data_IF_896073883358
#
_entry.id   IF_896073883358
#
_cell.length_a   1.000
_cell.length_b   1.000
_cell.length_c   1.000
_cell.angle_alpha   90.00
_cell.angle_beta   90.00
_cell.angle_gamma   90.00
#
_symmetry.space_group_name_H-M   'P 1'
#
loop_
_entity.id
_entity.type
_entity.pdbx_description
1 polymer ?
#
# COMPACT_ATOMS: atom_id res chain seq x y z
N UNK A 1 -6.15 -15.17 12.90
CA UNK A 1 -4.78 -15.21 11.87
C UNK A 1 -5.12 -17.05 11.51
N UNK A 2 -4.64 -17.33 10.37
CA UNK A 2 -4.72 -18.69 9.78
C UNK A 2 -3.62 -19.42 10.16
N UNK A 3 -3.52 -20.74 10.19
CA UNK A 3 -2.32 -21.28 10.62
C UNK A 3 -0.76 -20.89 10.09
N UNK A 4 0.30 -20.93 10.31
CA UNK A 4 1.44 -20.29 9.69
C UNK A 4 1.11 -19.12 9.62
N UNK A 5 0.18 -18.31 9.80
CA UNK A 5 -0.02 -16.60 9.74
C UNK A 5 1.44 -16.23 10.85
N UNK A 6 1.61 -14.64 10.70
CA UNK A 6 2.74 -14.13 11.27
C UNK A 6 1.06 -13.17 11.63
N UNK A 7 1.55 -12.83 13.30
CA UNK A 7 0.99 -11.04 13.56
C UNK A 7 2.01 -9.94 13.85
N UNK A 8 2.60 -9.12 13.65
CA UNK A 8 3.02 -7.89 14.24
C UNK A 8 2.23 -7.44 14.94
N UNK A 9 2.61 -7.11 16.53
CA UNK A 9 1.65 -6.20 17.82
C UNK A 9 2.98 -5.57 17.91
N UNK A 10 2.25 -4.14 17.78
CA UNK A 10 3.29 -3.33 17.91
C UNK A 10 2.68 -2.14 19.23
N UNK A 11 3.05 -1.77 20.08
CA UNK A 11 2.86 -0.45 20.79
C UNK A 11 3.62 1.15 20.54
N UNK A 12 3.17 2.39 21.24
CA UNK A 12 4.42 3.37 21.65
C UNK A 12 4.38 3.52 22.90
N UNK A 13 4.00 2.78 23.46
CA UNK A 13 3.74 3.31 24.84
C UNK A 13 4.99 2.22 25.65
N UNK A 14 5.82 2.56 26.69
CA UNK A 14 6.78 2.22 27.94
C UNK A 14 6.12 1.32 28.69
N UNK A 15 5.13 0.84 29.04
CA UNK A 15 3.98 0.32 30.31
C UNK A 15 4.35 -0.96 29.87
N UNK A 16 4.68 -1.75 30.82
CA UNK A 16 5.13 -3.05 30.61
C UNK A 16 3.61 -3.68 29.95
N UNK A 17 2.50 -3.48 31.16
CA UNK A 17 1.16 -4.15 30.64
C UNK A 17 0.97 -3.71 29.80
N UNK A 18 0.89 -2.97 28.76
CA UNK A 18 0.51 -2.99 27.43
C UNK A 18 1.65 -3.59 26.72
N UNK A 19 2.51 -4.08 26.93
CA UNK A 19 3.71 -4.72 26.02
C UNK A 19 3.77 -6.15 26.20
N UNK A 20 5.01 -6.29 27.04
CA UNK A 20 5.18 -7.38 27.83
C UNK A 20 4.02 -8.57 28.31
N UNK A 21 3.16 -7.95 28.93
CA UNK A 21 2.34 -8.17 29.72
C UNK A 21 1.00 -8.65 28.66
N UNK A 22 0.95 -7.88 27.68
CA UNK A 22 -0.29 -8.07 26.70
C UNK A 22 0.38 -9.42 25.95
N UNK A 23 1.41 -9.28 25.63
CA UNK A 23 2.12 -10.47 24.77
C UNK A 23 2.12 -12.12 25.64
N UNK A 24 2.21 -11.61 27.23
CA UNK A 24 2.23 -12.53 27.75
C UNK A 24 0.86 -13.73 28.06
N UNK A 25 -0.04 -12.35 28.14
CA UNK A 25 -1.21 -13.05 28.28
C UNK A 25 -1.80 -13.77 27.04
N UNK A 26 -1.31 -13.10 25.71
CA UNK A 26 -1.84 -13.90 24.13
C UNK A 26 -1.17 -15.07 24.33
N UNK A 27 0.03 -15.36 24.55
CA UNK A 27 0.80 -16.30 24.46
C UNK A 27 0.29 -17.56 25.40
N UNK A 28 -0.16 -17.27 27.01
CA UNK A 28 -1.13 -18.09 27.96
C UNK A 28 -2.03 -18.56 27.51
N UNK A 29 -3.05 -17.53 26.77
CA UNK A 29 -4.94 -17.77 26.15
C UNK A 29 -4.03 -18.89 24.75
N UNK A 30 -3.34 -18.40 23.87
CA UNK A 30 -3.02 -19.19 22.60
C UNK A 30 -1.71 -20.20 22.72
N UNK A 31 -1.18 -21.41 23.32
CA UNK A 31 -0.28 -22.23 22.90
C UNK A 31 -0.06 -22.85 21.55
N UNK A 32 -1.29 -22.40 20.63
CA UNK A 32 -0.69 -22.60 19.02
C UNK A 32 -0.03 -21.20 18.78
N UNK A 33 0.09 -20.32 19.48
CA UNK A 33 1.60 -19.09 19.28
C UNK A 33 2.19 -18.96 19.68
N UNK A 34 3.80 -18.70 18.58
CA UNK A 34 5.23 -18.77 19.35
C UNK A 34 5.51 -17.23 19.09
N UNK A 35 6.76 -16.72 19.81
CA UNK A 35 7.40 -15.17 19.10
C UNK A 35 8.50 -15.79 18.49
N UNK A 36 8.46 -14.98 18.10
CA UNK A 36 9.61 -15.26 16.67
C UNK A 36 10.91 -13.94 16.66
N UNK A 37 11.87 -14.26 16.18
CA UNK A 37 12.70 -13.22 16.65
C UNK A 37 12.75 -12.77 15.66
N UNK A 38 12.87 -10.59 15.75
CA UNK A 38 13.34 -9.63 15.23
C UNK A 38 14.16 -9.73 14.48
N UNK A 39 15.13 -9.00 13.47
CA UNK A 39 16.22 -8.87 13.26
C UNK A 39 16.56 -7.56 13.77
N UNK A 40 17.99 -7.77 14.47
CA UNK A 40 18.34 -6.58 15.24
C UNK A 40 19.22 -5.90 14.54
N UNK A 41 18.34 -4.41 15.64
CA UNK A 41 19.30 -3.53 14.36
C UNK A 41 19.87 -2.48 15.60
N UNK A 42 20.68 -1.03 15.23
CA UNK A 42 21.51 -0.51 16.34
C UNK A 42 20.61 0.11 17.25
N UNK A 43 20.46 0.12 18.30
CA UNK A 43 19.24 0.64 19.58
C UNK A 43 18.17 -0.25 19.35
N UNK A 44 18.00 -1.56 18.71
CA UNK A 44 17.22 -2.13 19.63
C UNK A 44 17.35 -2.68 21.18
N UNK A 45 16.37 -2.84 21.68
CA UNK A 45 17.00 -3.77 23.40
C UNK A 45 15.72 -5.05 23.10
N UNK A 46 16.37 -5.92 24.36
CA UNK A 46 15.21 -6.58 24.22
C UNK A 46 14.26 -6.75 24.93
N UNK A 47 13.02 -7.38 24.88
CA UNK A 47 11.91 -7.32 25.71
C UNK A 47 12.48 -7.78 27.15
N UNK A 48 11.94 -7.38 28.34
CA UNK A 48 11.90 -7.97 29.75
C UNK A 48 11.26 -8.86 30.32
N UNK A 49 11.83 -10.12 30.20
CA UNK A 49 10.85 -11.46 31.18
C UNK A 49 10.09 -11.57 32.13
N UNK A 50 10.88 -10.57 33.23
CA UNK A 50 10.13 -10.06 34.68
C UNK A 50 8.89 -8.84 34.02
N UNK A 51 8.70 -7.75 33.72
CA UNK A 51 7.84 -7.05 33.18
C UNK A 51 6.76 -7.93 32.03
N UNK A 52 6.60 -9.29 32.29
CA UNK A 52 5.78 -10.12 31.91
C UNK A 52 5.56 -10.99 32.94
N UNK A 53 4.92 -12.45 32.62
CA UNK A 53 5.08 -13.64 33.14
C UNK A 53 6.63 -14.45 33.21
N UNK A 54 8.08 -13.66 33.27
CA UNK A 54 8.67 -14.49 33.13
C UNK A 54 9.24 -15.16 32.28
N UNK A 55 8.58 -15.87 31.43
CA UNK A 55 9.02 -16.72 30.19
C UNK A 55 10.16 -16.01 29.46
N UNK A 56 11.22 -16.90 28.90
CA UNK A 56 12.21 -16.45 28.58
C UNK A 56 12.50 -15.96 26.74
N UNK A 57 11.30 -16.60 26.50
CA UNK A 57 10.72 -15.78 25.09
C UNK A 57 10.16 -14.82 24.66
N UNK A 58 10.22 -13.98 25.76
CA UNK A 58 9.67 -12.32 25.70
C UNK A 58 10.90 -11.25 25.43
N UNK A 59 12.12 -12.12 25.68
CA UNK A 59 13.57 -11.47 24.94
C UNK A 59 13.77 -11.34 23.57
N UNK A 60 12.55 -12.08 22.63
CA UNK A 60 12.66 -11.78 21.02
C UNK A 60 11.81 -10.79 21.10
N UNK A 61 11.01 -10.27 21.77
CA UNK A 61 10.36 -8.88 21.51
C UNK A 61 11.61 -7.52 21.40
N UNK A 62 11.33 -6.78 20.85
CA UNK A 62 11.96 -5.46 20.65
C UNK A 62 11.57 -4.19 21.76
N UNK A 63 12.22 -3.83 22.34
CA UNK A 63 11.84 -2.13 22.50
C UNK A 63 13.04 -1.15 22.18
N UNK A 64 12.44 -0.37 21.63
CA UNK A 64 12.75 0.84 21.23
C UNK A 64 12.91 2.07 22.21
N UNK A 65 13.93 2.43 23.09
CA UNK A 65 13.92 3.81 23.61
C UNK A 65 14.40 4.78 23.30
N UNK A 66 14.16 5.96 22.92
CA UNK A 66 14.95 7.75 22.35
C UNK A 66 16.03 7.75 22.77
N UNK A 67 16.53 7.58 24.20
CA UNK A 67 17.69 7.47 24.03
C UNK A 67 18.47 6.51 23.60
N UNK A 68 18.73 5.50 22.66
CA UNK A 68 19.21 4.75 22.31
C UNK A 68 19.14 4.96 20.44
N UNK A 69 17.89 5.32 20.22
CA UNK A 69 17.84 5.34 18.49
C UNK A 69 17.30 7.20 18.82
N UNK A 70 17.76 7.48 17.55
CA UNK A 70 16.93 9.07 17.02
C UNK A 70 15.66 8.89 16.86
N UNK A 71 14.75 9.20 17.29
CA UNK A 71 13.22 8.40 17.02
C UNK A 71 12.49 8.79 18.59
N UNK A 72 10.88 8.12 18.11
CA UNK A 72 10.23 7.72 19.07
C UNK A 72 10.06 6.39 19.75
N UNK A 73 9.98 6.26 20.66
CA UNK A 73 9.55 4.68 21.45
C UNK A 73 8.69 4.13 20.99
N UNK A 74 8.60 2.69 21.15
CA UNK A 74 7.90 1.87 20.41
C UNK A 74 8.58 0.24 20.98
N UNK A 75 7.47 -1.03 21.06
CA UNK A 75 7.33 -2.11 21.47
C UNK A 75 6.76 -2.96 20.42
N UNK A 76 7.90 -3.72 19.52
CA UNK A 76 7.17 -5.03 18.88
C UNK A 76 7.43 -6.06 19.11
N UNK A 77 6.52 -6.90 19.23
CA UNK A 77 6.40 -8.65 18.85
C UNK A 77 6.12 -9.20 17.88
N UNK A 78 6.68 -9.99 17.18
CA UNK A 78 6.50 -10.79 16.31
C UNK A 78 5.96 -12.32 16.43
N UNK A 79 4.84 -12.23 16.23
CA UNK A 79 4.41 -13.59 16.51
C UNK A 79 4.00 -14.77 15.05
N UNK A 80 3.71 -15.89 15.45
CA UNK A 80 3.46 -16.82 14.34
C UNK A 80 2.79 -17.55 15.02
N UNK A 81 1.46 -18.10 14.47
CA UNK A 81 0.23 -19.38 14.27
C UNK A 81 0.96 -20.47 14.21
N UNK A 82 0.95 -21.58 14.87
CA UNK A 82 1.59 -23.01 14.72
C UNK A 82 0.68 -23.44 13.36
N UNK A 83 1.27 -24.58 12.56
CA UNK A 83 0.60 -24.94 11.43
C UNK A 83 0.94 -24.58 10.12
N UNK A 84 0.82 -25.21 9.10
CA UNK A 84 0.83 -25.00 7.56
C UNK A 84 -0.45 -24.05 7.10
N UNK A 85 -0.43 -23.09 6.53
CA UNK A 85 -1.58 -22.77 6.22
C UNK A 85 -2.02 -23.10 5.00
N UNK A 86 -2.25 -23.74 4.61
CA UNK A 86 -2.64 -24.36 2.51
C UNK A 86 -4.06 -23.95 2.53
N UNK A 87 -4.69 -23.13 3.66
CA UNK A 87 -6.10 -22.39 3.25
C UNK A 87 -5.96 -20.87 2.58
N UNK A 88 -5.34 -21.03 1.08
CA UNK A 88 -5.23 -19.80 0.34
C UNK A 88 -7.02 -20.30 -0.12
N UNK A 89 -8.05 -19.35 0.56
CA UNK A 89 -9.05 -19.73 0.20
C UNK A 89 -9.28 -19.44 -1.23
N UNK A 90 -10.23 -19.91 -2.45
CA UNK A 90 -10.27 -19.72 -3.73
C UNK A 90 -10.40 -18.04 -3.34
N UNK A 91 -9.97 -16.88 -4.59
CA UNK A 91 -10.32 -15.77 -5.01
C UNK A 91 -11.56 -15.97 -5.01
N UNK A 92 -12.52 -15.37 -4.71
CA UNK A 92 -14.43 -14.62 -4.84
C UNK A 92 -13.82 -13.86 -6.36
N UNK A 93 -13.80 -14.92 -7.64
CA UNK A 93 -13.75 -14.10 -8.83
C UNK A 93 -15.13 -13.24 -8.86
N UNK A 94 -15.13 -11.80 -8.49
CA UNK A 94 -15.97 -11.12 -9.29
C UNK A 94 -15.99 -10.98 -11.20
N UNK A 95 -17.30 -10.45 -11.57
CA UNK A 95 -17.59 -10.73 -12.70
C UNK A 95 -17.44 -9.36 -12.51
N UNK A 96 -16.26 -8.64 -13.73
CA UNK A 96 -16.06 -6.88 -13.52
C UNK A 96 -17.39 -6.66 -14.87
N UNK A 97 -18.20 -5.55 -14.46
CA UNK A 97 -18.98 -4.82 -15.54
C UNK A 97 -18.51 -4.62 -16.56
N UNK A 98 -19.11 -5.08 -18.31
CA UNK A 98 -18.50 -4.49 -18.85
C UNK A 98 -18.15 -3.28 -19.66
N UNK A 99 -18.85 -2.49 -19.11
CA UNK A 99 -18.91 -1.08 -18.75
C UNK A 99 -17.37 -0.56 -18.51
N UNK A 100 -17.15 -0.87 -17.13
CA UNK A 100 -16.17 -0.60 -16.04
C UNK A 100 -14.48 -1.06 -16.69
N UNK A 101 -14.74 -2.44 -17.46
CA UNK A 101 -13.51 -3.27 -18.12
C UNK A 101 -13.57 -2.04 -19.44
N UNK A 102 -14.42 -1.77 -20.60
CA UNK A 102 -14.02 -0.77 -21.63
C UNK A 102 -12.95 0.29 -21.03
N UNK A 103 -13.68 1.09 -19.94
CA UNK A 103 -12.90 2.20 -19.91
C UNK A 103 -11.53 1.98 -19.25
N UNK A 104 -11.65 1.26 -18.25
CA UNK A 104 -10.25 0.07 -17.49
C UNK A 104 -9.55 0.45 -19.04
N UNK A 105 -9.59 -0.47 -19.97
CA UNK A 105 -8.87 -0.90 -21.01
C UNK A 105 -8.46 0.27 -22.38
N UNK A 106 -9.42 1.12 -22.05
CA UNK A 106 -9.15 2.59 -22.97
C UNK A 106 -8.35 3.47 -21.86
N UNK A 107 -7.85 3.21 -20.74
CA UNK A 107 -7.37 4.10 -19.89
C UNK A 107 -5.54 3.08 -20.07
N UNK A 108 -6.09 2.20 -19.55
CA UNK A 108 -4.65 1.16 -19.87
C UNK A 108 -3.49 1.25 -20.65
N UNK A 109 -4.64 1.30 -22.15
CA UNK A 109 -4.27 1.43 -23.44
C UNK A 109 -3.47 3.04 -23.55
N UNK A 110 -4.55 4.14 -23.03
CA UNK A 110 -3.50 5.46 -23.24
C UNK A 110 -2.00 5.75 -22.55
N UNK A 111 -1.82 5.01 -21.40
CA UNK A 111 -0.79 5.48 -20.35
C UNK A 111 -0.09 4.36 -20.80
N UNK A 112 -0.40 3.14 -21.51
CA UNK A 112 0.61 1.55 -21.81
C UNK A 112 1.08 1.10 -20.65
N UNK A 113 -0.27 0.03 -20.10
CA UNK A 113 0.15 -0.26 -18.84
C UNK A 113 0.60 -1.76 -19.04
N UNK A 114 1.89 -1.96 -18.63
CA UNK A 114 1.98 -3.44 -18.72
C UNK A 114 1.57 -4.79 -17.88
N UNK A 115 2.18 -3.67 -16.71
CA UNK A 115 2.40 -4.58 -15.21
C UNK A 115 1.32 -3.86 -14.15
N UNK A 116 0.85 -4.51 -13.09
CA UNK A 116 0.50 -3.48 -11.98
C UNK A 116 1.70 -4.59 -10.88
N UNK A 117 2.19 -3.87 -10.24
CA UNK A 117 3.17 -4.06 -9.69
C UNK A 117 3.79 -5.93 -9.86
N UNK A 118 4.47 -5.13 -11.16
CA UNK A 118 5.26 -6.45 -11.69
C UNK A 118 4.81 -7.46 -12.31
N UNK A 119 3.16 -7.71 -12.01
CA UNK A 119 2.48 -9.06 -12.47
C UNK A 119 1.13 -8.25 -13.15
N UNK A 120 1.08 -9.23 -14.64
CA UNK A 120 -0.06 -8.83 -15.64
C UNK A 120 -1.44 -8.34 -14.52
N UNK A 121 -2.58 -7.15 -14.84
CA UNK A 121 -3.28 -7.40 -14.71
C UNK A 121 -4.77 -8.16 -14.91
N UNK A 122 -5.38 -8.47 -13.51
CA UNK A 122 -6.33 -9.21 -13.75
C UNK A 122 -7.32 -9.24 -13.96
N UNK A 123 -8.34 -8.55 -14.59
CA UNK A 123 -9.51 -7.68 -14.88
C UNK A 123 -10.97 -9.05 -13.92
N UNK A 124 -10.67 -9.90 -13.68
CA UNK A 124 -11.17 -10.88 -12.44
C UNK A 124 -11.51 -10.40 -11.17
N UNK A 125 -10.30 -9.69 -10.87
CA UNK A 125 -9.81 -8.62 -9.34
C UNK A 125 -10.90 -8.18 -9.42
N UNK A 126 -11.33 -7.43 -10.51
CA UNK A 126 -11.97 -5.65 -10.59
C UNK A 126 -13.37 -6.11 -9.74
N UNK A 127 -13.65 -5.04 -9.05
CA UNK A 127 -14.75 -4.42 -8.45
C UNK A 127 -15.27 -3.24 -8.65
N UNK A 128 -16.49 -3.48 -8.93
CA UNK A 128 -17.51 -1.78 -8.87
C UNK A 128 -18.69 -1.92 -7.82
N UNK A 129 -17.86 -0.56 -6.95
CA UNK A 129 -18.91 -0.22 -5.98
C UNK A 129 -19.66 1.83 -6.22
N UNK A 130 -20.73 1.36 -7.14
CA UNK A 130 -21.18 2.38 -7.19
C UNK A 130 -20.39 2.86 -8.57
N UNK A 131 -19.76 4.29 -8.23
CA UNK A 131 -18.91 4.84 -9.38
C UNK A 131 -17.70 4.57 -9.05
N UNK A 132 -16.85 3.99 -7.93
CA UNK A 132 -15.60 3.59 -7.37
C UNK A 132 -15.53 2.48 -8.34
N UNK A 133 -13.83 2.05 -8.78
CA UNK A 133 -13.42 0.57 -9.25
C UNK A 133 -12.19 0.55 -8.17
N UNK A 134 -12.34 -0.71 -7.74
CA UNK A 134 -11.30 -1.52 -6.64
C UNK A 134 -10.86 -2.95 -7.28
N UNK A 135 -9.49 -2.83 -7.45
CA UNK A 135 -8.16 -4.19 -7.34
C UNK A 135 -8.30 -5.34 -5.84
N UNK A 136 -8.96 -5.92 -5.89
CA UNK A 136 -9.31 -7.09 -5.19
C UNK A 136 -7.91 -7.79 -5.07
N UNK A 137 -7.67 -8.08 -3.72
CA UNK A 137 -6.24 -9.13 -3.33
C UNK A 137 -6.16 -9.96 -4.11
N UNK A 138 -5.50 -10.99 -4.24
CA UNK A 138 -5.58 -12.26 -5.21
C UNK A 138 -6.21 -13.50 -4.12
N UNK A 139 -6.27 -13.19 -2.72
CA UNK A 139 -6.83 -14.46 -2.11
C UNK A 139 -7.65 -13.16 -1.47
N UNK A 140 -8.79 -12.82 -1.79
CA UNK A 140 -10.11 -12.09 -1.09
C UNK A 140 -10.78 -13.37 -0.20
N UNK A 141 -11.25 -12.66 0.98
CA UNK A 141 -12.47 -13.31 1.77
C UNK A 141 -13.47 -12.95 1.17
N UNK A 142 -14.69 -14.12 1.35
CA UNK A 142 -15.86 -13.25 1.41
C UNK A 142 -16.43 -12.98 2.33
N UNK A 143 -16.49 -11.32 2.03
CA UNK A 143 -17.27 -10.24 2.51
C UNK A 143 -19.21 -10.43 2.61
N UNK A 144 -19.57 -11.32 2.34
CA UNK A 144 -21.02 -11.03 2.49
C UNK A 144 -21.29 -10.96 3.66
N UNK A 145 -22.29 -10.17 4.12
CA UNK A 145 -22.82 -9.82 5.14
C UNK A 145 -21.74 -8.80 6.53
N UNK A 146 -20.81 -8.39 5.89
CA UNK A 146 -19.65 -7.23 6.22
C UNK A 146 -20.25 -5.72 5.83
N UNK A 147 -20.33 -5.17 6.70
CA UNK A 147 -19.85 -3.72 6.12
C UNK A 147 -18.58 -3.45 6.46
N UNK A 148 -18.03 -2.64 5.01
CA UNK A 148 -16.55 -1.96 5.40
C UNK A 148 -15.94 -1.07 4.02
N UNK A 149 -15.51 -0.23 4.58
CA UNK A 149 -15.05 0.97 3.72
C UNK A 149 -14.41 0.63 2.37
N UNK A 150 -13.26 0.01 2.24
CA UNK A 150 -12.86 -0.35 1.40
C UNK A 150 -12.26 -1.52 1.66
N UNK A 151 -11.84 -2.31 0.25
CA UNK A 151 -11.57 -3.87 -0.30
C UNK A 151 -10.94 -3.62 -1.27
N UNK A 152 -9.26 -4.02 -1.30
CA UNK A 152 -8.60 -4.15 -2.08
C UNK A 152 -7.92 -2.47 -2.42
N UNK A 153 -7.16 -2.30 -4.03
CA UNK A 153 -6.43 -1.11 -4.08
C UNK A 153 -7.79 0.12 -4.80
N UNK A 154 -8.01 1.06 -4.39
CA UNK A 154 -8.94 1.88 -5.22
C UNK A 154 -8.20 1.86 -6.24
N UNK A 155 -8.61 1.81 -7.59
CA UNK A 155 -8.31 2.06 -8.72
C UNK A 155 -8.34 4.15 -9.46
N UNK A 156 -10.02 4.10 -9.23
CA UNK A 156 -10.41 5.28 -9.38
C UNK A 156 -11.85 5.21 -9.76
N UNK A 157 -12.09 6.72 -10.51
CA UNK A 157 -13.87 7.00 -10.68
C UNK A 157 -14.25 6.29 -11.67
N UNK A 158 -15.20 6.20 -12.50
CA UNK A 158 -15.67 5.71 -13.54
C UNK A 158 -16.53 7.37 -13.66
N UNK A 159 -16.39 7.91 -14.69
CA UNK A 159 -17.31 9.28 -14.95
C UNK A 159 -17.89 8.71 -16.25
N UNK A 160 -18.59 9.92 -16.26
CA UNK A 160 -19.85 9.94 -17.66
C UNK A 160 -18.70 9.48 -18.64
N UNK A 161 -18.69 8.30 -19.52
CA UNK A 161 -17.50 7.94 -21.00
C UNK A 161 -16.18 8.50 -20.63
N UNK A 162 -15.69 7.80 -19.41
CA UNK A 162 -13.71 7.99 -19.45
C UNK A 162 -14.22 7.31 -17.37
N UNK A 163 -12.66 6.81 -17.73
CA UNK A 163 -12.14 6.58 -16.39
C UNK A 163 -11.04 7.70 -15.42
N UNK A 164 -10.99 7.43 -14.64
CA UNK A 164 -10.14 9.07 -13.82
C UNK A 164 -9.83 8.06 -13.02
N UNK A 165 -8.28 7.74 -12.87
CA UNK A 165 -6.94 7.13 -11.83
C UNK A 165 -7.09 8.14 -10.83
N UNK A 166 -6.98 6.99 -9.48
CA UNK A 166 -7.14 7.44 -8.25
C UNK A 166 -5.40 7.76 -7.59
N UNK A 167 -5.25 8.85 -6.63
CA UNK A 167 -3.85 8.92 -6.31
C UNK A 167 -3.38 7.00 -5.37
N UNK A 168 -3.96 6.56 -4.89
CA UNK A 168 -4.22 5.43 -4.84
C UNK A 168 -3.06 4.23 -5.93
N UNK A 169 -3.77 4.56 -6.74
CA UNK A 169 -3.60 3.57 -8.01
C UNK A 169 -2.00 4.28 -8.85
N UNK A 170 -1.87 5.78 -8.89
CA UNK A 170 -0.15 6.25 -8.89
C UNK A 170 0.69 5.28 -8.06
N UNK A 171 0.62 5.20 -6.75
CA UNK A 171 1.85 5.29 -6.14
C UNK A 171 1.54 3.55 -5.93
N UNK A 172 0.69 2.85 -5.96
CA UNK A 172 0.94 1.29 -6.72
C UNK A 172 1.48 0.94 -7.41
N UNK A 173 2.27 1.95 -8.77
CA UNK A 173 3.00 1.23 -9.73
C UNK A 173 4.16 1.01 -9.71
N UNK A 174 4.77 0.27 -10.08
CA UNK A 174 6.14 0.76 -10.16
C UNK A 174 6.85 0.91 -11.14
N UNK A 175 8.56 1.48 -11.49
CA UNK A 175 9.18 1.76 -12.29
C UNK A 175 8.65 0.33 -13.93
N UNK A 176 8.78 1.25 -14.76
CA UNK A 176 8.32 -0.30 -15.85
C UNK A 176 7.23 -0.42 -16.10
N UNK A 177 6.14 -0.22 -14.98
CA UNK A 177 4.78 -0.72 -15.10
C UNK A 177 4.08 -0.06 -16.22
N UNK A 178 4.69 1.29 -16.91
CA UNK A 178 4.29 1.99 -17.40
C UNK A 178 4.83 2.95 -18.35
N UNK A 179 4.17 3.08 -19.54
CA UNK A 179 5.40 3.46 -20.62
C UNK A 179 4.98 5.00 -20.80
N UNK A 180 3.43 5.48 -20.51
CA UNK A 180 3.08 6.94 -20.47
C UNK A 180 3.94 7.57 -19.09
N UNK A 181 5.02 7.64 -18.89
CA UNK A 181 5.58 8.37 -17.93
C UNK A 181 6.37 9.90 -18.26
N UNK A 182 6.20 10.55 -17.14
CA UNK A 182 7.42 11.80 -17.18
C UNK A 182 8.16 11.67 -15.68
N UNK A 183 8.88 11.68 -15.90
CA UNK A 183 10.34 11.56 -15.20
C UNK A 183 11.48 12.75 -14.95
N UNK A 184 10.93 13.49 -13.59
CA UNK A 184 11.77 14.61 -13.24
C UNK A 184 12.73 14.20 -11.99
N UNK A 185 13.77 14.86 -12.07
CA UNK A 185 15.17 14.60 -11.09
C UNK A 185 14.33 15.45 -9.78
N UNK A 186 14.71 15.08 -8.67
CA UNK A 186 14.54 15.32 -7.03
C UNK A 186 14.57 16.81 -7.08
N UNK A 187 15.59 17.72 -7.39
CA UNK A 187 15.76 18.89 -7.81
C UNK A 187 14.74 19.52 -8.73
N UNK A 188 14.27 19.43 -8.87
CA UNK A 188 13.44 19.98 -10.20
C UNK A 188 12.44 20.83 -9.50
N UNK A 189 12.35 21.93 -9.83
CA UNK A 189 11.57 22.68 -8.99
C UNK A 189 9.63 22.75 -9.48
N UNK A 190 9.30 21.96 -10.21
CA UNK A 190 8.09 21.39 -11.37
C UNK A 190 7.90 20.51 -9.99
N UNK A 191 8.47 20.08 -8.74
CA UNK A 191 7.92 19.23 -7.55
C UNK A 191 6.84 19.75 -7.28
N UNK A 192 7.68 20.89 -6.36
CA UNK A 192 6.94 21.34 -5.82
C UNK A 192 5.55 22.28 -6.08
N UNK A 193 5.73 22.63 -7.64
CA UNK A 193 4.65 22.79 -8.25
C UNK A 193 3.24 21.67 -8.27
N UNK A 194 3.64 21.07 -8.47
CA UNK A 194 3.06 19.81 -8.57
C UNK A 194 2.51 19.56 -7.34
N UNK A 195 2.64 19.44 -6.40
CA UNK A 195 2.41 18.97 -4.98
C UNK A 195 2.04 20.34 -4.27
N UNK A 196 1.61 21.59 -4.90
CA UNK A 196 1.08 22.49 -4.79
C UNK A 196 -0.36 22.83 -5.78
N UNK A 197 -0.97 21.36 -6.23
CA UNK A 197 -1.68 21.21 -7.60
C UNK A 197 -1.73 22.32 -8.63
N UNK A 198 -0.51 22.59 -8.70
CA UNK A 198 -0.37 24.04 -9.96
C UNK A 198 0.08 23.18 -11.60
N UNK A 199 -0.14 23.51 -12.56
CA UNK A 199 0.27 22.67 -13.92
C UNK A 199 1.38 22.84 -14.43
N UNK A 200 1.77 21.93 -14.60
CA UNK A 200 3.43 22.09 -15.47
C UNK A 200 3.83 22.20 -16.32
N UNK A 201 4.72 23.15 -16.95
CA UNK A 201 5.20 23.01 -18.21
C UNK A 201 5.64 21.56 -18.78
N UNK A 202 5.89 21.22 -19.94
CA UNK A 202 6.43 20.55 -20.66
C UNK A 202 6.98 20.13 -21.36
N UNK A 203 8.37 20.05 -21.88
CA UNK A 203 9.17 20.63 -23.17
C UNK A 203 9.02 19.07 -23.46
N UNK A 204 9.20 19.37 -25.05
CA UNK A 204 9.15 18.75 -26.12
C UNK A 204 10.29 17.47 -25.78
N UNK A 205 10.10 16.23 -25.84
CA UNK A 205 10.51 14.79 -25.69
C UNK A 205 10.71 14.43 -24.03
N UNK A 206 10.09 15.20 -22.94
CA UNK A 206 10.09 14.89 -21.35
C UNK A 206 9.06 13.92 -21.53
N UNK A 207 8.42 14.18 -22.39
CA UNK A 207 6.64 12.84 -21.89
C UNK A 207 6.61 11.70 -22.95
N UNK A 208 6.05 10.74 -22.92
CA UNK A 208 6.15 9.51 -23.57
C UNK A 208 5.18 9.84 -24.66
N UNK A 209 4.61 10.70 -24.91
CA UNK A 209 3.89 10.67 -25.75
C UNK A 209 3.31 12.42 -25.59
N UNK A 210 2.80 12.97 -26.81
CA UNK A 210 2.40 14.46 -26.66
C UNK A 210 1.11 14.53 -26.15
N UNK A 211 -0.01 13.93 -25.30
CA UNK A 211 -1.19 14.40 -25.13
C UNK A 211 -1.43 12.99 -24.22
N UNK A 212 -2.69 13.47 -23.34
CA UNK A 212 -2.86 12.26 -22.79
C UNK A 212 -2.94 12.43 -20.91
N UNK A 213 -3.14 10.95 -20.58
CA UNK A 213 -2.71 10.66 -19.41
C UNK A 213 -1.45 10.42 -19.10
N UNK A 214 -0.76 10.65 -17.90
CA UNK A 214 0.81 10.36 -17.84
C UNK A 214 1.09 10.37 -16.28
N UNK A 215 2.08 9.42 -15.78
CA UNK A 215 2.25 8.95 -14.17
C UNK A 215 3.47 10.11 -14.46
N UNK A 216 3.42 10.84 -13.37
CA UNK A 216 4.87 12.30 -12.89
C UNK A 216 5.28 10.82 -12.11
N UNK A 217 6.82 11.33 -12.25
CA UNK A 217 7.43 10.01 -11.25
C UNK A 217 8.38 11.15 -11.18
N UNK A 218 9.10 10.90 -10.17
CA UNK A 218 11.01 11.41 -9.29
C UNK A 218 11.74 10.78 -9.59
N UNK A 219 12.44 10.79 -10.12
CA UNK A 219 13.88 9.66 -10.28
C UNK A 219 13.22 8.06 -10.66
N UNK A 220 12.08 8.58 -11.54
CA UNK A 220 11.33 7.00 -11.70
C UNK A 220 10.36 6.53 -10.55
N UNK A 221 10.18 7.10 -9.53
CA UNK A 221 8.99 6.49 -8.81
C UNK A 221 7.87 7.36 -8.23
N UNK A 222 6.98 6.70 -8.88
CA UNK A 222 5.13 7.18 -9.19
C UNK A 222 5.14 8.30 -8.14
N UNK A 223 4.61 9.61 -8.57
CA UNK A 223 3.98 10.52 -7.43
C UNK A 223 2.67 10.43 -7.80
N UNK A 224 2.46 10.46 -9.06
CA UNK A 224 0.63 10.76 -8.86
C UNK A 224 0.43 10.87 -11.01
N UNK A 225 -0.62 11.24 -11.25
CA UNK A 225 -0.95 11.24 -12.47
C UNK A 225 -1.45 12.60 -12.38
N UNK A 226 -1.34 13.01 -13.71
CA UNK A 226 -1.77 14.44 -14.77
C UNK A 226 -1.95 14.07 -16.14
N UNK A 227 -2.59 14.93 -16.61
CA UNK A 227 -3.25 15.02 -18.07
C UNK A 227 -2.33 15.83 -19.05
N UNK A 228 -1.49 15.24 -19.86
CA UNK A 228 -1.09 16.25 -20.77
C UNK A 228 -1.52 16.77 -22.07
N UNK A 229 -1.64 18.19 -21.79
CA UNK A 229 -2.12 19.16 -23.01
C UNK A 229 -1.73 20.04 -24.10
N UNK A 230 -1.34 20.12 -25.09
CA UNK A 230 -0.68 21.33 -25.46
C UNK A 230 1.00 21.93 -24.79
N UNK A 231 1.57 20.83 -24.47
CA UNK A 231 2.93 20.97 -23.16
C UNK A 231 2.81 21.53 -21.48
N UNK A 232 1.61 21.25 -21.74
CA UNK A 232 0.95 21.45 -20.34
C UNK A 232 0.58 20.40 -19.56
N UNK A 233 1.10 19.74 -18.30
CA UNK A 233 0.47 19.00 -17.51
C UNK A 233 -0.59 19.35 -16.76
N UNK A 234 -1.89 19.26 -17.01
CA UNK A 234 -2.73 19.30 -15.63
C UNK A 234 -3.00 18.04 -14.93
N UNK A 235 -2.81 19.08 -13.52
CA UNK A 235 -2.58 18.75 -12.58
C UNK A 235 -3.43 17.61 -12.27
N UNK A 236 -3.69 16.69 -11.72
CA UNK A 236 -4.26 15.45 -10.89
C UNK A 236 -4.21 15.18 -9.10
N UNK A 237 -3.11 15.68 -8.60
CA UNK A 237 -3.01 15.67 -7.43
C UNK A 237 -4.32 16.05 -6.28
N UNK A 238 -4.53 15.06 -5.38
CA UNK A 238 -5.66 15.24 -4.22
C UNK A 238 -5.61 17.08 -3.67
N UNK A 239 -6.58 17.45 -3.42
CA UNK A 239 -6.75 18.73 -3.13
C UNK A 239 -6.29 18.62 -1.53
N UNK A 240 -6.77 17.47 -1.33
CA UNK A 240 -6.45 17.37 0.75
C UNK A 240 -5.38 16.84 0.93
N UNK A 241 -4.62 16.92 -0.31
CA UNK A 241 -2.89 16.49 0.05
C UNK A 241 -2.25 17.22 -0.74
N UNK A 242 -2.50 18.64 -0.89
CA UNK A 242 -1.71 19.69 -1.65
C UNK A 242 -0.82 20.04 -0.15
N UNK A 243 0.61 20.86 -0.75
CA UNK A 243 1.60 21.82 0.44
C UNK A 243 0.78 23.14 0.45
#
# INVERSE_FOLDING_TARGET
LSPGGLLLYSTCTFAPTEDEGVVSWLLEKRPDMKLLEIPQHSGFSPGVPGWGNGMESLKRCVRLFPHKIDGEGHFMALLKKDGTGDNIRESVKTRTDPATEKWLRLFFDEIGLRTLGGKPFDFSRVETKGDKVYYLPPASADFRGLVFLRNGLYLGDLKKNRFEPSQPFALALHKGDVEGTISLPVSDLRLERYLKGETLPIAPGEAAHGKGWHLLCVEGWPLGFGKLVNQTLKNKYPAGWRL
#
